data_IF_236045338769
#
_entry.id   IF_236045338769
#
_cell.length_a   1.000
_cell.length_b   1.000
_cell.length_c   1.000
_cell.angle_alpha   90.00
_cell.angle_beta   90.00
_cell.angle_gamma   90.00
#
_symmetry.space_group_name_H-M   'P 1'
#
loop_
_entity.id
_entity.type
_entity.pdbx_description
1 polymer ?
#
# COMPACT_ATOMS: atom_id res chain seq x y z
N UNK A 1 -2.11 11.07 14.45
CA UNK A 1 -2.20 10.37 12.80
C UNK A 1 -1.96 9.05 12.42
N UNK A 2 -2.51 8.65 11.74
CA UNK A 2 -2.07 6.60 11.64
C UNK A 2 -1.04 6.69 11.05
N UNK A 3 -0.06 5.83 11.82
CA UNK A 3 0.59 5.44 11.32
C UNK A 3 1.17 4.25 10.05
N UNK A 4 0.19 3.64 9.90
CA UNK A 4 -0.06 2.57 8.76
C UNK A 4 -1.04 3.33 8.02
N UNK A 5 -0.93 2.60 7.11
CA UNK A 5 -2.10 2.44 5.79
C UNK A 5 -2.44 1.22 5.52
N UNK A 6 -3.68 0.47 5.25
CA UNK A 6 -3.87 -0.24 3.72
C UNK A 6 -3.87 0.40 2.58
N UNK A 7 -2.96 -0.08 1.49
CA UNK A 7 -3.12 0.69 0.31
C UNK A 7 -3.78 -0.88 -0.68
N UNK A 8 -4.94 -0.30 -1.37
CA UNK A 8 -5.21 -0.95 -2.31
C UNK A 8 -4.97 -0.73 -3.50
N UNK A 9 -3.94 -1.52 -4.46
CA UNK A 9 -4.23 -1.02 -5.33
C UNK A 9 -5.39 -1.71 -6.64
N UNK A 10 -5.64 -0.83 -7.62
CA UNK A 10 -6.16 -1.16 -8.77
C UNK A 10 -5.85 -1.12 -9.80
N UNK A 11 -5.49 -2.22 -11.12
CA UNK A 11 -4.86 -2.31 -12.27
C UNK A 11 -5.90 -2.08 -13.50
N UNK A 12 -5.94 -1.37 -14.33
CA UNK A 12 -6.50 -1.41 -15.26
C UNK A 12 -7.15 -2.51 -15.83
N UNK A 13 -6.82 -3.82 -15.79
CA UNK A 13 -8.11 -5.14 -16.01
C UNK A 13 -8.92 -5.16 -15.09
N UNK A 14 -9.02 -4.08 -13.94
CA UNK A 14 -9.67 -4.31 -12.56
C UNK A 14 -9.34 -5.29 -11.65
N UNK A 15 -8.32 -6.16 -11.59
CA UNK A 15 -7.66 -6.40 -10.01
C UNK A 15 -7.53 -6.15 -9.20
N UNK A 16 -7.18 -6.26 -8.02
CA UNK A 16 -6.93 -5.80 -6.37
C UNK A 16 -6.20 -6.23 -5.91
N UNK A 17 -5.38 -5.18 -5.64
CA UNK A 17 -4.30 -5.98 -4.53
C UNK A 17 -4.25 -5.12 -3.63
N UNK A 18 -4.01 -5.86 -2.51
CA UNK A 18 -3.47 -4.99 -0.84
C UNK A 18 -2.73 -5.30 0.02
N UNK A 19 -2.06 -4.40 0.43
CA UNK A 19 -0.90 -4.03 1.46
C UNK A 19 -1.35 -3.11 2.60
N UNK A 20 -0.34 -2.90 3.75
CA UNK A 20 -0.53 -2.65 4.97
C UNK A 20 1.62 -1.76 4.87
N UNK A 21 1.44 -0.64 4.89
CA UNK A 21 2.75 -0.11 4.81
C UNK A 21 2.71 1.35 5.71
N UNK A 22 3.44 1.69 6.46
CA UNK A 22 4.07 2.91 7.56
C UNK A 22 4.05 4.33 6.28
N UNK A 23 4.10 3.74 4.90
CA UNK A 23 4.17 4.99 3.79
C UNK A 23 2.89 5.93 3.77
N UNK A 24 3.26 6.89 3.71
CA UNK A 24 2.13 8.19 3.80
C UNK A 24 1.84 8.80 2.36
N UNK A 25 3.17 8.56 1.61
CA UNK A 25 2.85 9.00 0.16
C UNK A 25 2.86 7.98 -0.37
N UNK A 26 2.34 8.29 -2.17
CA UNK A 26 2.87 7.06 -3.45
C UNK A 26 4.07 8.03 -4.18
N UNK A 27 4.66 7.08 -4.19
CA UNK A 27 6.22 7.02 -4.75
C UNK A 27 6.66 5.80 -5.76
N UNK A 28 7.24 6.39 -6.56
CA UNK A 28 7.75 5.10 -7.41
C UNK A 28 9.01 4.62 -7.45
N UNK A 29 9.50 3.56 -7.67
CA UNK A 29 10.84 3.02 -7.28
C UNK A 29 11.28 2.54 -8.30
N UNK A 30 12.43 3.00 -8.96
CA UNK A 30 12.93 2.35 -9.94
C UNK A 30 11.93 2.97 -11.53
N UNK A 31 10.94 3.65 -11.22
CA UNK A 31 9.67 3.92 -12.32
C UNK A 31 8.15 3.18 -12.41
N UNK A 32 8.03 1.77 -11.21
CA UNK A 32 7.56 0.95 -10.75
C UNK A 32 6.56 1.57 -9.62
N UNK A 33 5.23 1.40 -9.44
CA UNK A 33 4.66 1.46 -8.20
C UNK A 33 4.72 -0.08 -7.24
N UNK A 34 5.31 0.27 -5.89
CA UNK A 34 5.49 -0.60 -5.24
C UNK A 34 4.27 -1.17 -4.33
N UNK A 35 3.96 -1.97 -4.09
CA UNK A 35 3.08 -3.16 -2.72
C UNK A 35 3.68 -4.02 -1.77
N UNK A 36 3.66 -3.79 -0.74
CA UNK A 36 4.27 -5.07 -0.16
C UNK A 36 3.07 -5.83 0.41
N UNK A 37 2.84 -6.71 0.34
CA UNK A 37 1.27 -7.58 0.53
C UNK A 37 1.45 -7.85 2.33
N UNK A 38 0.44 -8.41 3.00
CA UNK A 38 0.35 -9.07 4.09
C UNK A 38 1.58 -9.88 4.94
N UNK A 39 2.07 -10.91 3.67
CA UNK A 39 2.89 -11.96 3.87
C UNK A 39 4.46 -11.31 3.70
N UNK A 40 4.76 -9.94 3.32
CA UNK A 40 5.57 -8.90 3.39
C UNK A 40 6.85 -9.27 2.06
N UNK A 41 5.74 -9.90 0.94
CA UNK A 41 5.77 -9.75 -0.35
C UNK A 41 5.89 -8.70 -1.04
N UNK A 42 7.01 -8.48 -1.83
CA UNK A 42 7.00 -6.52 -2.62
C UNK A 42 6.69 -6.89 -4.01
N UNK A 43 5.32 -6.64 -4.88
CA UNK A 43 5.38 -6.73 -5.79
C UNK A 43 4.91 -4.93 -6.82
N UNK A 44 6.04 -5.64 -7.78
CA UNK A 44 6.05 -4.00 -8.42
C UNK A 44 4.78 -3.83 -9.78
N UNK A 45 4.58 -2.67 -9.29
CA UNK A 45 3.64 -2.66 -10.96
C UNK A 45 4.50 -1.30 -11.82
N UNK A 46 3.76 -1.75 -13.25
CA UNK A 46 4.58 -0.70 -14.22
C UNK A 46 3.45 0.73 -13.80
N UNK A 47 3.63 1.77 -14.13
CA UNK A 47 2.56 2.45 -14.07
C UNK A 47 1.53 2.91 -14.77
N UNK A 48 1.46 2.37 -16.18
CA UNK A 48 0.68 1.88 -16.91
C UNK A 48 -0.32 0.80 -16.76
N UNK A 49 0.11 0.09 -16.05
CA UNK A 49 -1.03 -1.45 -15.64
C UNK A 49 -1.37 -0.81 -14.20
N UNK A 50 -1.30 1.01 -13.50
CA UNK A 50 -2.27 0.98 -12.42
C UNK A 50 -3.40 1.66 -13.02
N UNK A 51 -4.47 1.85 -12.50
CA UNK A 51 -5.20 2.32 -12.86
C UNK A 51 -5.55 3.61 -11.03
N UNK A 52 -5.59 2.70 -10.41
CA UNK A 52 -5.80 3.61 -8.87
C UNK A 52 -4.96 3.36 -7.94
N UNK A 53 -4.28 3.65 -7.44
CA UNK A 53 -3.90 3.55 -6.01
C UNK A 53 -4.74 4.58 -4.81
N UNK A 54 -5.11 3.57 -3.44
CA UNK A 54 -5.68 4.50 -2.69
C UNK A 54 -5.10 4.49 -1.15
N UNK A 55 -5.07 5.01 0.05
CA UNK A 55 -4.11 4.75 0.92
C UNK A 55 -5.54 5.15 1.66
N UNK A 56 -5.88 4.23 2.78
CA UNK A 56 -6.74 4.13 3.43
C UNK A 56 -5.83 4.21 4.63
N UNK A 57 -6.27 5.24 5.77
CA UNK A 57 -5.26 5.27 7.18
C UNK A 57 -6.22 3.93 7.72
N UNK A 58 -5.54 3.23 8.76
CA UNK A 58 -5.85 2.40 9.60
C UNK A 58 -6.08 2.96 10.61
N UNK A 59 -7.34 3.60 11.26
CA UNK A 59 -7.29 3.74 12.44
C UNK A 59 -7.50 3.41 13.75
N UNK A 60 -6.09 2.48 14.09
CA UNK A 60 -6.28 1.10 15.02
C UNK A 60 -5.17 0.56 15.64
N UNK A 61 -3.66 1.00 15.01
CA UNK A 61 -2.42 0.95 15.66
C UNK A 61 -2.08 1.78 16.54
N UNK A 62 -3.45 1.94 17.80
CA UNK A 62 -2.35 2.25 19.16
C UNK A 62 -1.44 0.77 19.03
N UNK A 63 -0.53 0.95 18.84
CA UNK A 63 0.35 -0.09 19.72
C UNK A 63 0.13 0.44 21.34
N UNK A 64 -0.81 -0.82 21.84
CA UNK A 64 -0.63 -1.17 23.43
C UNK A 64 1.08 -1.24 23.29
N UNK A 65 1.33 0.20 23.72
CA UNK A 65 3.12 0.32 24.63
C UNK A 65 3.06 -0.86 25.85
N UNK A 66 3.43 -2.09 25.34
CA UNK A 66 3.22 -2.88 26.19
C UNK A 66 4.63 -2.31 27.35
N UNK A 67 3.96 -2.33 28.28
CA UNK A 67 4.51 -1.94 29.83
C UNK A 67 6.00 -3.48 30.34
#
# INVERSE_FOLDING_TARGET
MADIYQITLTTQTGETFTGKMSRRQPELVNGFVPLATETGEWLYFAPGDVRRVQFTPLTGSAEEKGE
#
